data_IF_264492930018
#
_entry.id   IF_264492930018
#
_cell.length_a   1.000
_cell.length_b   1.000
_cell.length_c   1.000
_cell.angle_alpha   90.00
_cell.angle_beta   90.00
_cell.angle_gamma   90.00
#
_symmetry.space_group_name_H-M   'P 1'
#
loop_
_entity.id
_entity.type
_entity.pdbx_description
1 polymer ?
#
# COMPACT_ATOMS: atom_id res chain seq x y z
N UNK A 1 -27.76 -1.84 -18.82
CA UNK A 1 -27.28 -3.25 -18.31
C UNK A 1 -25.58 -2.48 -18.47
N UNK A 2 -24.83 -2.52 -16.91
CA UNK A 2 -23.64 -2.51 -16.70
C UNK A 2 -22.57 -4.10 -17.16
N UNK A 3 -23.07 -4.85 -17.89
CA UNK A 3 -22.77 -6.51 -17.96
C UNK A 3 -22.72 -6.31 -19.47
N UNK A 4 -21.61 -6.18 -20.59
CA UNK A 4 -21.50 -5.32 -21.89
C UNK A 4 -20.17 -7.15 -21.81
N UNK A 5 -20.62 -8.05 -22.48
CA UNK A 5 -19.51 -9.22 -22.81
C UNK A 5 -19.35 -9.02 -24.40
N UNK A 6 -19.73 -8.15 -25.11
CA UNK A 6 -19.10 -7.84 -26.46
C UNK A 6 -18.03 -6.50 -26.05
N UNK A 7 -18.06 -5.94 -24.72
CA UNK A 7 -16.55 -4.96 -24.68
C UNK A 7 -15.20 -5.29 -25.09
N UNK A 8 -14.57 -4.70 -25.83
CA UNK A 8 -13.39 -4.66 -26.53
C UNK A 8 -12.47 -3.72 -25.63
N UNK A 9 -12.03 -4.57 -24.50
CA UNK A 9 -11.19 -3.89 -23.34
C UNK A 9 -9.85 -2.57 -24.10
N UNK A 10 -10.02 -1.38 -23.98
CA UNK A 10 -9.05 -0.51 -24.14
C UNK A 10 -7.82 -0.16 -23.56
N UNK A 11 -6.48 0.07 -24.15
CA UNK A 11 -5.34 0.29 -23.99
C UNK A 11 -5.38 0.80 -22.03
N UNK A 12 -5.80 2.13 -22.38
CA UNK A 12 -6.19 3.16 -20.86
C UNK A 12 -7.16 2.77 -19.83
N UNK A 13 -7.97 1.39 -20.29
CA UNK A 13 -8.71 0.98 -18.97
C UNK A 13 -8.18 0.33 -17.80
N UNK A 14 -8.56 0.81 -16.97
CA UNK A 14 -8.16 -0.28 -15.43
C UNK A 14 -9.05 -1.29 -15.30
N UNK A 15 -8.36 -2.61 -15.42
CA UNK A 15 -8.82 -3.25 -15.54
C UNK A 15 -8.98 -4.60 -14.12
N UNK A 16 -10.22 -5.19 -13.62
CA UNK A 16 -10.04 -5.29 -11.97
C UNK A 16 -10.63 -6.88 -12.31
N UNK A 17 -10.12 -8.18 -11.51
CA UNK A 17 -10.75 -9.21 -11.65
C UNK A 17 -11.07 -9.36 -10.21
N UNK A 18 -12.29 -9.68 -10.02
CA UNK A 18 -12.81 -10.16 -8.63
C UNK A 18 -13.31 -11.47 -8.81
N UNK A 19 -12.75 -12.09 -7.71
CA UNK A 19 -13.55 -13.15 -7.32
C UNK A 19 -14.58 -13.25 -6.51
N UNK A 20 -16.19 -13.32 -7.03
CA UNK A 20 -17.86 -13.02 -6.84
C UNK A 20 -18.21 -14.39 -6.35
N UNK A 21 -18.83 -14.63 -5.05
CA UNK A 21 -19.22 -15.52 -5.23
C UNK A 21 -20.97 -14.99 -4.61
N UNK A 22 -21.72 -15.19 -5.05
CA UNK A 22 -23.12 -14.15 -5.21
C UNK A 22 -24.56 -14.93 -4.31
N UNK A 23 -25.18 -14.57 -3.77
CA UNK A 23 -25.88 -15.13 -3.13
C UNK A 23 -27.24 -16.13 -4.14
N UNK A 24 -27.80 -17.24 -3.29
CA UNK A 24 -28.53 -17.91 -4.26
C UNK A 24 -29.46 -17.25 -4.66
N UNK A 25 -29.88 -17.50 -6.02
CA UNK A 25 -30.75 -16.83 -6.50
C UNK A 25 -30.38 -15.45 -7.77
N UNK A 26 -28.78 -15.54 -7.32
CA UNK A 26 -28.40 -13.97 -8.07
C UNK A 26 -27.73 -14.77 -9.24
N UNK A 27 -28.16 -14.60 -10.99
CA UNK A 27 -27.48 -14.48 -11.60
C UNK A 27 -25.84 -14.07 -11.65
N UNK A 28 -24.73 -14.81 -12.16
CA UNK A 28 -23.26 -14.49 -11.98
C UNK A 28 -22.73 -13.18 -12.96
N UNK A 29 -23.85 -12.99 -13.54
CA UNK A 29 -23.94 -11.77 -14.91
C UNK A 29 -24.44 -10.59 -13.83
N UNK A 30 -25.59 -10.77 -13.65
CA UNK A 30 -26.06 -9.54 -12.51
C UNK A 30 -25.10 -9.13 -11.17
N UNK A 31 -24.69 -10.33 -10.32
CA UNK A 31 -23.57 -10.22 -9.36
C UNK A 31 -22.54 -9.32 -10.09
N UNK A 32 -22.25 -9.72 -11.18
CA UNK A 32 -21.15 -8.77 -11.90
C UNK A 32 -21.34 -7.84 -12.34
N UNK A 33 -22.52 -7.15 -13.01
CA UNK A 33 -22.76 -6.11 -13.46
C UNK A 33 -23.35 -4.58 -11.99
N UNK A 34 -23.67 -5.34 -10.85
CA UNK A 34 -23.58 -4.73 -10.00
C UNK A 34 -23.02 -4.65 -8.80
N UNK A 35 -21.69 -5.07 -9.63
CA UNK A 35 -19.94 -4.88 -8.92
C UNK A 35 -19.93 -3.63 -10.13
N UNK A 36 -19.80 -3.73 -10.87
CA UNK A 36 -19.60 -2.85 -12.19
C UNK A 36 -19.99 -1.46 -11.67
N UNK A 37 -21.57 -1.15 -12.01
CA UNK A 37 -22.30 -0.19 -11.80
C UNK A 37 -22.21 0.69 -10.43
N UNK A 38 -22.18 -0.07 -9.01
CA UNK A 38 -22.04 0.98 -7.85
C UNK A 38 -20.23 0.75 -7.38
N UNK A 39 -19.00 0.58 -8.32
CA UNK A 39 -17.82 0.70 -8.12
C UNK A 39 -17.42 1.84 -9.47
N UNK A 40 -18.35 2.25 -10.20
CA UNK A 40 -18.11 3.34 -11.26
C UNK A 40 -19.45 4.58 -11.05
N UNK A 41 -20.44 4.36 -11.50
CA UNK A 41 -21.66 5.36 -12.20
C UNK A 41 -22.95 4.69 -11.54
N UNK A 42 -23.14 4.42 -10.89
CA UNK A 42 -24.71 3.34 -10.90
C UNK A 42 -25.19 3.46 -9.62
N UNK A 43 -26.28 3.39 -9.38
CA UNK A 43 -27.11 3.36 -8.37
C UNK A 43 -28.18 2.20 -7.91
N UNK A 44 -28.91 2.08 -7.27
CA UNK A 44 -30.03 1.01 -6.84
C UNK A 44 -31.29 1.38 -7.70
N UNK A 45 -31.39 2.42 -8.74
CA UNK A 45 -32.41 2.66 -9.31
C UNK A 45 -32.24 3.88 -10.58
N UNK A 46 -32.74 3.42 -11.66
CA UNK A 46 -32.74 4.77 -12.69
C UNK A 46 -33.26 6.41 -12.03
N UNK A 47 -31.49 6.67 -12.61
CA UNK A 47 -31.98 8.59 -12.41
C UNK A 47 -31.55 9.48 -13.23
N UNK A 48 -32.48 10.44 -13.80
CA UNK A 48 -33.17 11.26 -15.07
C UNK A 48 -31.52 11.78 -15.11
N UNK A 49 -30.13 12.12 -14.37
CA UNK A 49 -29.16 12.88 -14.30
C UNK A 49 -28.07 11.96 -14.80
N UNK A 50 -28.60 10.72 -15.26
CA UNK A 50 -27.73 10.01 -16.17
C UNK A 50 -27.54 10.61 -17.72
N UNK A 51 -28.89 11.00 -18.18
CA UNK A 51 -29.03 11.92 -19.85
C UNK A 51 -28.60 12.98 -19.37
N UNK A 52 -27.65 13.41 -18.16
CA UNK A 52 -26.87 15.11 -18.66
C UNK A 52 -25.49 15.05 -19.01
N UNK A 53 -24.94 13.70 -18.81
CA UNK A 53 -23.45 12.98 -19.29
C UNK A 53 -23.18 11.69 -19.65
N UNK A 54 -22.35 11.70 -20.43
CA UNK A 54 -22.60 10.28 -21.27
C UNK A 54 -22.16 8.32 -20.42
N UNK A 55 -22.98 8.30 -19.84
CA UNK A 55 -22.92 6.92 -19.43
C UNK A 55 -21.86 6.15 -20.04
N UNK A 56 -21.86 6.01 -21.20
CA UNK A 56 -21.23 4.93 -22.23
C UNK A 56 -19.91 5.20 -22.50
N UNK A 57 -19.62 6.60 -21.65
CA UNK A 57 -17.89 6.78 -21.76
C UNK A 57 -17.37 6.56 -20.26
N UNK A 58 -18.52 6.50 -19.50
CA UNK A 58 -18.27 6.65 -17.85
C UNK A 58 -17.86 5.75 -16.99
N UNK A 59 -19.50 4.60 -17.35
CA UNK A 59 -19.65 3.52 -16.74
C UNK A 59 -18.65 2.12 -17.01
N UNK A 60 -18.81 1.89 -15.69
CA UNK A 60 -17.51 0.69 -15.13
C UNK A 60 -18.24 -0.65 -16.06
N UNK A 61 -17.34 -1.63 -16.47
CA UNK A 61 -18.23 -2.23 -17.60
C UNK A 61 -17.96 -3.77 -17.01
N UNK A 62 -18.71 -4.76 -16.10
CA UNK A 62 -18.55 -6.28 -16.31
C UNK A 62 -18.63 -7.22 -17.62
N UNK A 63 -16.99 -7.23 -18.28
CA UNK A 63 -16.89 -7.66 -19.57
C UNK A 63 -16.85 -9.12 -19.93
N UNK A 64 -16.15 -9.91 -19.07
CA UNK A 64 -16.14 -11.08 -18.71
C UNK A 64 -16.61 -11.89 -17.40
N UNK A 65 -16.56 -12.87 -17.13
CA UNK A 65 -17.27 -13.78 -16.09
C UNK A 65 -17.00 -15.35 -16.57
N UNK A 66 -16.31 -16.08 -15.59
CA UNK A 66 -15.83 -16.89 -15.68
C UNK A 66 -16.13 -18.08 -14.44
N UNK A 67 -16.42 -19.10 -14.04
CA UNK A 67 -16.42 -20.07 -13.28
C UNK A 67 -14.76 -20.74 -12.53
N UNK A 68 -14.59 -20.65 -11.30
CA UNK A 68 -13.42 -20.79 -10.72
C UNK A 68 -13.85 -22.62 -10.12
N UNK A 69 -12.45 -23.05 -11.27
CA UNK A 69 -12.38 -24.58 -11.90
C UNK A 69 -12.20 -24.83 -9.36
N UNK A 70 -12.76 -25.65 -9.56
CA UNK A 70 -13.06 -26.66 -8.39
C UNK A 70 -14.20 -26.06 -7.39
N UNK A 71 -14.25 -24.92 -7.43
CA UNK A 71 -15.59 -24.01 -6.55
C UNK A 71 -16.74 -24.38 -6.51
N UNK A 72 -17.63 -24.39 -6.00
CA UNK A 72 -19.25 -23.91 -6.19
C UNK A 72 -19.92 -23.13 -6.12
N UNK A 73 -20.75 -21.91 -7.28
CA UNK A 73 -21.16 -20.98 -7.44
C UNK A 73 -19.94 -19.38 -6.60
N UNK A 74 -18.65 -19.78 -7.56
CA UNK A 74 -17.79 -18.73 -7.30
C UNK A 74 -17.41 -18.48 -9.16
N UNK A 75 -17.13 -17.45 -9.40
CA UNK A 75 -17.07 -16.62 -10.46
C UNK A 75 -15.60 -15.63 -10.16
N UNK A 76 -14.46 -15.55 -11.89
CA UNK A 76 -13.85 -14.22 -11.54
C UNK A 76 -14.41 -13.46 -12.53
N UNK A 77 -15.10 -12.16 -12.16
CA UNK A 77 -15.65 -11.67 -13.09
C UNK A 77 -14.83 -10.32 -13.28
N UNK A 78 -14.64 -9.75 -14.54
CA UNK A 78 -13.66 -9.02 -15.06
C UNK A 78 -14.29 -7.92 -15.07
N UNK A 79 -14.05 -6.64 -14.60
CA UNK A 79 -14.29 -5.27 -14.90
C UNK A 79 -13.61 -4.16 -15.70
N UNK A 80 -13.70 -3.43 -15.99
CA UNK A 80 -13.11 -2.56 -17.07
C UNK A 80 -13.81 -1.60 -16.83
N UNK A 81 -12.93 -0.15 -16.20
CA UNK A 81 -12.53 1.04 -15.86
C UNK A 81 -12.09 2.22 -16.97
N UNK A 82 -12.87 3.00 -17.20
CA UNK A 82 -12.45 4.02 -17.87
C UNK A 82 -11.31 5.09 -17.26
N UNK A 83 -10.83 5.49 -18.15
CA UNK A 83 -9.61 6.20 -17.11
C UNK A 83 -10.10 7.52 -16.18
N UNK A 84 -10.59 8.29 -16.62
CA UNK A 84 -10.96 9.16 -16.81
C UNK A 84 -11.84 9.19 -15.82
N UNK A 85 -12.36 8.34 -14.82
CA UNK A 85 -12.17 8.03 -13.05
C UNK A 85 -11.75 8.26 -12.10
N UNK A 86 -10.57 8.19 -12.75
CA UNK A 86 -9.77 7.89 -11.61
C UNK A 86 -8.66 9.56 -11.62
N UNK A 87 -8.29 9.91 -10.31
CA UNK A 87 -7.85 10.99 -9.45
C UNK A 87 -6.43 10.89 -9.94
N UNK A 88 -6.05 11.34 -10.80
CA UNK A 88 -4.18 11.19 -11.30
C UNK A 88 -3.23 11.43 -9.80
N UNK A 89 -2.68 9.99 -9.67
CA UNK A 89 -1.30 10.04 -8.45
C UNK A 89 -2.07 9.45 -7.13
N UNK A 90 -3.49 9.22 -7.52
CA UNK A 90 -4.40 9.28 -6.24
C UNK A 90 -4.74 7.67 -5.94
N UNK A 91 -3.69 6.45 -5.21
CA UNK A 91 -4.32 5.46 -4.17
C UNK A 91 -5.66 5.61 -3.93
N UNK A 92 -5.78 6.34 -3.10
CA UNK A 92 -6.71 6.46 -2.06
C UNK A 92 -7.78 6.77 -3.33
N UNK A 93 -8.24 7.18 -4.52
CA UNK A 93 -9.13 7.67 -5.14
C UNK A 93 -9.91 5.80 -5.23
N UNK A 94 -8.46 5.90 -6.27
CA UNK A 94 -8.77 3.98 -6.91
C UNK A 94 -9.06 3.22 -5.91
N UNK A 95 -9.17 3.10 -5.00
CA UNK A 95 -9.26 2.18 -4.26
C UNK A 95 -11.15 2.94 -3.61
N UNK A 96 -10.91 3.85 -3.48
CA UNK A 96 -12.62 4.07 -3.08
C UNK A 96 -13.52 4.10 -4.30
N UNK A 97 -12.87 4.22 -5.36
CA UNK A 97 -14.14 3.40 -6.68
C UNK A 97 -14.37 2.30 -6.69
N UNK A 98 -13.25 1.16 -6.73
CA UNK A 98 -13.16 -0.35 -7.08
C UNK A 98 -13.08 -1.13 -6.13
N UNK A 99 -13.48 -0.74 -4.39
CA UNK A 99 -13.65 -1.54 -3.44
C UNK A 99 -13.86 -0.62 -1.98
N UNK A 100 -14.57 0.67 -2.28
CA UNK A 100 -15.37 1.49 -1.46
C UNK A 100 -16.88 0.54 -1.14
N UNK A 101 -17.17 0.57 -1.66
CA UNK A 101 -18.89 0.03 -1.07
C UNK A 101 -19.37 -1.35 -1.43
N UNK A 102 -18.63 -1.75 -2.90
CA UNK A 102 -18.99 -3.34 -2.95
C UNK A 102 -18.74 -4.34 -2.37
N UNK A 103 -18.00 -4.46 -1.88
CA UNK A 103 -18.22 -5.28 -0.84
C UNK A 103 -18.69 -5.52 0.37
N UNK A 104 -19.98 -4.93 0.55
CA UNK A 104 -20.82 -4.33 1.67
C UNK A 104 -22.37 -5.02 0.61
N UNK A 105 -22.17 -5.53 -0.35
CA UNK A 105 -23.66 -5.37 -0.82
C UNK A 105 -24.56 -6.92 -0.42
N UNK A 106 -25.58 -7.02 0.10
CA UNK A 106 -26.19 -7.84 0.23
C UNK A 106 -26.56 -9.08 -0.45
N UNK A 107 -26.34 -8.99 -1.99
CA UNK A 107 -26.81 -9.81 -3.23
C UNK A 107 -25.30 -10.57 -3.64
N UNK A 108 -24.78 -10.20 -2.34
CA UNK A 108 -22.66 -11.20 -2.43
C UNK A 108 -22.70 -11.52 -1.15
N UNK A 109 -22.13 -13.15 -1.38
CA UNK A 109 -21.96 -14.08 0.32
C UNK A 109 -20.54 -13.34 0.17
N UNK A 110 -19.66 -12.93 -0.39
CA UNK A 110 -18.46 -12.90 -0.55
C UNK A 110 -18.02 -11.99 -1.86
N UNK A 111 -16.69 -11.16 -1.95
CA UNK A 111 -15.97 -10.95 -2.71
C UNK A 111 -14.79 -10.52 -2.62
N UNK A 112 -13.94 -10.97 -3.92
CA UNK A 112 -12.23 -10.45 -3.24
C UNK A 112 -11.36 -9.98 -4.46
N UNK A 113 -10.86 -8.68 -4.11
CA UNK A 113 -10.15 -7.68 -5.76
C UNK A 113 -9.01 -9.29 -5.85
N UNK A 114 -8.71 -9.64 -6.85
CA UNK A 114 -7.51 -10.57 -7.29
C UNK A 114 -6.28 -9.96 -7.46
N UNK A 115 -6.69 -8.68 -8.58
CA UNK A 115 -5.97 -8.37 -9.78
C UNK A 115 -6.32 -6.84 -9.85
N UNK A 116 -5.22 -5.88 -10.07
CA UNK A 116 -5.21 -5.00 -11.07
C UNK A 116 -4.42 -4.74 -12.16
N UNK A 117 -5.00 -4.78 -13.54
CA UNK A 117 -4.29 -4.00 -14.77
C UNK A 117 -4.66 -2.68 -14.17
N UNK A 118 -3.19 -2.00 -14.23
CA UNK A 118 -3.08 -0.72 -13.85
C UNK A 118 -2.33 -0.03 -15.18
N UNK A 119 -2.96 0.55 -16.04
CA UNK A 119 -2.60 1.23 -17.42
C UNK A 119 -1.02 2.20 -17.23
N UNK A 120 -0.74 2.10 -18.15
CA UNK A 120 1.03 2.88 -17.93
C UNK A 120 0.28 4.68 -18.38
N UNK A 121 -0.65 5.14 -18.89
CA UNK A 121 -1.68 6.43 -18.54
C UNK A 121 -1.75 6.92 -17.00
N UNK A 122 -2.22 5.94 -16.59
CA UNK A 122 -2.14 6.36 -14.97
C UNK A 122 -1.15 5.81 -14.36
N UNK A 123 -0.16 4.82 -14.39
CA UNK A 123 1.01 4.84 -13.67
C UNK A 123 1.85 6.21 -14.37
N UNK A 124 1.69 6.76 -15.32
CA UNK A 124 2.84 8.05 -15.21
C UNK A 124 2.24 9.47 -14.06
N UNK A 125 0.97 9.03 -13.86
CA UNK A 125 1.06 10.02 -12.84
C UNK A 125 1.60 9.93 -11.56
N UNK A 126 1.99 8.76 -11.10
CA UNK A 126 2.46 8.23 -9.66
C UNK A 126 3.96 8.54 -10.48
N UNK A 127 4.71 9.12 -8.80
CA UNK A 127 6.17 9.08 -8.33
C UNK A 127 6.66 7.83 -8.20
N UNK A 128 5.99 6.86 -7.94
CA UNK A 128 6.61 5.51 -7.66
C UNK A 128 7.64 5.54 -6.18
N UNK A 129 8.53 4.59 -6.03
CA UNK A 129 9.52 4.99 -4.71
C UNK A 129 10.22 5.81 -5.06
N UNK A 130 10.90 5.77 -4.17
CA UNK A 130 11.42 7.41 -3.22
C UNK A 130 12.67 7.24 -4.53
N UNK A 131 13.61 6.18 -3.89
CA UNK A 131 14.64 5.89 -4.96
C UNK A 131 14.52 4.76 -5.51
N UNK A 132 14.01 3.21 -5.47
CA UNK A 132 14.31 2.10 -5.92
C UNK A 132 15.77 1.32 -5.80
N UNK A 133 15.49 0.04 -6.05
CA UNK A 133 16.47 -0.88 -5.73
C UNK A 133 18.20 -0.31 -6.71
N UNK A 134 18.09 0.13 -7.24
CA UNK A 134 19.23 0.14 -8.43
C UNK A 134 20.10 1.84 -7.13
N UNK A 135 19.43 2.84 -7.15
CA UNK A 135 20.03 3.86 -6.10
C UNK A 135 20.09 3.56 -4.76
N UNK A 136 19.26 2.90 -4.47
CA UNK A 136 19.14 2.33 -2.55
C UNK A 136 20.94 1.56 -2.88
N UNK A 137 20.82 0.51 -3.62
CA UNK A 137 22.45 -0.28 -4.16
C UNK A 137 23.57 0.99 -3.87
N UNK A 138 23.33 1.81 -4.76
CA UNK A 138 23.83 2.99 -5.06
C UNK A 138 24.69 3.74 -3.69
N UNK A 139 23.71 4.36 -3.05
CA UNK A 139 23.77 5.02 -1.90
C UNK A 139 24.56 4.10 -0.98
N UNK A 140 24.18 2.86 -0.67
CA UNK A 140 24.30 2.16 0.52
C UNK A 140 26.28 1.31 0.32
N UNK A 141 26.64 0.96 -1.36
CA UNK A 141 27.63 1.30 -2.04
C UNK A 141 28.10 -0.39 -1.60
N UNK A 142 26.79 -1.26 -1.94
CA UNK A 142 26.55 -2.70 -1.39
C UNK A 142 25.03 -3.25 -2.65
N UNK A 143 26.51 -4.47 -3.08
CA UNK A 143 26.48 -5.10 -4.38
C UNK A 143 26.06 -6.87 -4.11
N UNK A 144 25.40 -7.43 -5.18
CA UNK A 144 26.12 -8.88 -5.18
C UNK A 144 25.74 -9.70 -4.13
N UNK A 145 24.90 -9.19 -3.18
CA UNK A 145 24.19 -10.11 -2.01
C UNK A 145 22.37 -8.98 -1.88
N UNK A 146 21.89 -9.99 -0.95
CA UNK A 146 20.47 -9.53 -0.21
C UNK A 146 21.16 -8.25 0.94
N UNK A 147 19.85 -7.34 1.42
CA UNK A 147 20.84 -6.73 2.19
C UNK A 147 20.20 -7.64 3.34
N UNK A 148 21.07 -7.52 4.65
CA UNK A 148 20.43 -8.39 6.33
C UNK A 148 20.05 -6.92 7.12
N UNK A 149 19.15 -7.25 7.33
CA UNK A 149 17.82 -6.72 8.23
C UNK A 149 17.67 -7.17 9.95
N UNK A 150 17.63 -6.82 11.09
CA UNK A 150 17.00 -6.86 11.93
C UNK A 150 15.94 -5.78 13.15
N UNK A 151 14.82 -6.37 13.29
CA UNK A 151 13.73 -5.73 14.23
C UNK A 151 14.46 -5.66 15.55
N UNK A 152 14.65 -4.70 16.27
CA UNK A 152 15.01 -4.65 17.43
C UNK A 152 13.87 -5.14 18.47
N UNK A 153 14.53 -6.60 19.60
CA UNK A 153 13.28 -6.90 20.29
C UNK A 153 13.79 -6.47 21.68
N UNK A 154 12.52 -7.08 22.61
CA UNK A 154 11.34 -7.01 22.69
C UNK A 154 10.96 -5.70 21.63
N UNK A 155 9.44 -6.40 21.45
CA UNK A 155 8.94 -5.63 20.20
C UNK A 155 8.51 -3.97 21.32
N UNK A 156 7.89 -3.89 22.46
CA UNK A 156 7.83 -2.76 23.59
C UNK A 156 8.46 -3.16 24.61
N UNK A 157 8.73 -1.75 25.56
CA UNK A 157 9.36 -1.69 26.67
C UNK A 157 10.63 -1.39 26.65
N UNK A 158 11.71 -1.35 25.74
CA UNK A 158 13.16 -0.87 26.07
C UNK A 158 13.16 0.91 25.92
N UNK A 159 13.74 1.32 26.98
CA UNK A 159 14.17 2.81 27.07
C UNK A 159 14.66 3.23 25.69
N UNK A 160 14.69 4.53 24.86
CA UNK A 160 15.62 4.62 24.03
C UNK A 160 17.35 4.66 24.47
N UNK A 161 17.63 4.71 25.36
CA UNK A 161 19.36 4.31 25.06
C UNK A 161 19.52 2.80 25.16
N UNK A 162 18.74 1.60 25.80
CA UNK A 162 18.73 0.29 25.31
C UNK A 162 18.69 -0.09 24.05
N UNK A 163 17.31 0.61 23.65
CA UNK A 163 17.13 0.22 22.10
C UNK A 163 18.32 0.78 21.20
N UNK A 164 19.39 2.01 21.51
CA UNK A 164 20.37 2.47 20.66
C UNK A 164 21.22 1.48 20.95
N UNK A 165 21.83 1.19 21.88
CA UNK A 165 22.78 0.14 22.38
C UNK A 165 22.48 -1.35 21.42
N UNK A 166 21.05 -2.02 21.85
CA UNK A 166 20.67 -3.17 20.62
C UNK A 166 21.53 -2.56 19.29
N UNK A 167 20.64 -1.23 19.19
CA UNK A 167 21.33 -1.31 17.57
C UNK A 167 22.39 -1.48 17.04
N UNK A 168 23.17 -0.43 18.22
CA UNK A 168 24.88 -0.92 17.84
C UNK A 168 25.49 -2.15 17.93
N UNK A 169 24.83 -2.96 18.51
CA UNK A 169 25.33 -4.61 18.58
C UNK A 169 24.88 -5.27 17.27
N UNK A 170 24.26 -5.41 17.14
CA UNK A 170 23.98 -5.59 15.46
C UNK A 170 24.44 -5.05 14.46
N UNK A 171 24.42 -3.91 14.51
CA UNK A 171 25.08 -3.31 13.11
C UNK A 171 26.79 -3.65 13.36
N UNK A 172 27.32 -3.18 14.32
CA UNK A 172 28.43 -3.39 14.62
C UNK A 172 28.79 -4.95 13.93
N UNK A 173 28.01 -6.22 14.13
CA UNK A 173 28.01 -7.29 14.38
C UNK A 173 28.03 -8.00 12.89
N UNK A 174 27.46 -6.81 11.51
CA UNK A 174 27.51 -7.45 10.55
C UNK A 174 26.23 -7.21 9.48
N UNK A 175 25.27 -6.96 10.43
CA UNK A 175 24.31 -6.50 9.60
C UNK A 175 24.60 -5.02 9.05
N UNK A 176 23.19 -5.36 8.04
CA UNK A 176 23.63 -3.61 6.81
C UNK A 176 22.15 -2.50 7.80
N UNK A 177 21.19 -3.28 8.39
CA UNK A 177 20.07 -2.55 9.30
C UNK A 177 19.70 -3.53 10.54
N UNK A 178 18.83 -1.97 11.09
CA UNK A 178 17.93 -2.45 12.06
C UNK A 178 16.65 -1.63 11.63
N UNK A 179 16.06 -2.14 12.43
CA UNK A 179 14.52 -1.52 12.32
C UNK A 179 13.80 -1.42 13.78
N UNK A 180 13.05 -0.10 14.09
CA UNK A 180 11.91 0.17 14.91
C UNK A 180 10.84 -1.40 14.63
N UNK A 181 10.40 -1.78 15.55
CA UNK A 181 9.31 -2.59 15.29
C UNK A 181 7.91 -1.90 14.81
N UNK A 182 6.72 -2.57 14.16
CA UNK A 182 5.39 -1.10 13.67
C UNK A 182 5.10 -0.27 14.39
N UNK A 183 5.16 -0.70 15.78
CA UNK A 183 4.24 -0.82 16.79
C UNK A 183 4.87 0.16 17.88
N UNK A 184 6.42 0.63 17.40
CA UNK A 184 7.11 1.36 17.99
C UNK A 184 7.03 2.36 17.27
N UNK A 185 6.08 3.56 18.14
CA UNK A 185 6.29 5.06 17.61
C UNK A 185 6.85 6.22 18.84
N UNK A 186 5.84 6.95 19.49
CA UNK A 186 6.09 7.64 20.93
C UNK A 186 5.46 6.82 21.92
N UNK A 187 5.69 6.22 22.84
CA UNK A 187 5.04 5.60 24.04
C UNK A 187 5.75 6.26 25.30
N UNK A 188 4.79 5.94 26.32
CA UNK A 188 5.72 6.56 27.95
C UNK A 188 6.82 5.92 28.81
N UNK A 189 6.78 4.72 27.77
CA UNK A 189 8.44 4.17 27.78
C UNK A 189 9.61 4.61 27.25
N UNK A 190 9.25 5.39 25.68
CA UNK A 190 10.27 5.75 24.65
C UNK A 190 9.98 6.70 23.94
N UNK A 191 10.15 7.88 24.49
CA UNK A 191 9.36 8.88 23.37
C UNK A 191 10.78 8.93 21.85
N UNK A 192 9.74 9.24 20.77
CA UNK A 192 10.64 9.16 19.64
C UNK A 192 11.93 9.92 19.48
N UNK A 193 12.00 10.73 19.72
CA UNK A 193 13.13 11.83 19.67
C UNK A 193 14.05 11.27 20.77
N UNK A 194 14.45 10.96 21.67
CA UNK A 194 15.07 10.56 22.69
C UNK A 194 15.52 9.16 21.60
N UNK A 195 14.72 8.12 21.11
CA UNK A 195 15.04 6.84 20.29
C UNK A 195 16.28 7.31 19.35
N UNK A 196 15.49 8.51 18.46
CA UNK A 196 16.59 9.12 16.78
C UNK A 196 17.52 9.07 17.57
N UNK A 197 18.03 10.05 18.54
CA UNK A 197 18.98 10.55 18.88
C UNK A 197 19.90 9.69 19.15
N UNK A 198 19.74 8.36 20.29
CA UNK A 198 20.34 7.22 20.37
C UNK A 198 21.02 6.35 19.27
N UNK A 199 19.75 6.01 18.25
CA UNK A 199 20.12 5.03 17.09
C UNK A 199 20.72 5.92 16.24
N UNK A 200 21.15 7.15 16.14
CA UNK A 200 21.93 8.17 15.25
C UNK A 200 23.24 7.84 15.80
N UNK A 201 23.29 8.20 17.41
CA UNK A 201 24.98 7.90 17.61
C UNK A 201 25.51 6.14 17.47
N UNK A 202 24.11 5.16 18.06
CA UNK A 202 24.78 4.21 17.33
C UNK A 202 25.10 3.89 15.92
N UNK A 203 24.60 4.18 15.14
CA UNK A 203 24.32 4.22 13.38
C UNK A 203 25.83 4.37 13.47
N UNK A 204 26.00 5.88 13.63
CA UNK A 204 27.72 6.46 13.49
C UNK A 204 28.57 5.59 14.14
N UNK A 205 28.88 5.22 15.11
CA UNK A 205 29.80 4.10 16.21
C UNK A 205 29.91 3.54 15.37
N UNK A 206 29.06 2.57 14.69
CA UNK A 206 28.81 0.81 14.39
C UNK A 206 29.48 1.64 12.87
N UNK A 207 28.85 2.16 12.28
CA UNK A 207 29.68 2.88 10.92
C UNK A 207 30.96 2.55 10.85
N UNK A 208 31.39 3.61 11.92
CA UNK A 208 33.08 4.15 11.82
C UNK A 208 33.94 2.78 12.41
N UNK A 209 33.25 2.19 13.08
CA UNK A 209 33.73 0.90 13.91
C UNK A 209 34.30 -0.40 12.52
N UNK A 210 33.32 -0.46 11.68
CA UNK A 210 33.30 -1.31 10.82
C UNK A 210 33.60 -0.50 9.20
N UNK A 211 34.00 0.62 8.78
CA UNK A 211 34.06 1.12 7.73
C UNK A 211 32.98 0.96 6.62
N UNK A 212 31.67 0.10 7.20
CA UNK A 212 30.54 0.46 6.16
C UNK A 212 29.28 0.83 6.23
N UNK A 213 28.28 1.15 5.22
CA UNK A 213 27.55 2.27 5.67
C UNK A 213 26.36 1.41 6.37
N UNK A 214 25.82 1.91 7.43
CA UNK A 214 24.97 1.20 8.34
C UNK A 214 23.04 1.92 8.38
N UNK A 215 22.27 1.49 8.84
CA UNK A 215 21.32 1.98 8.59
C UNK A 215 20.36 1.51 9.95
N UNK A 216 19.45 2.40 10.56
CA UNK A 216 18.31 2.06 11.12
C UNK A 216 17.00 2.70 10.80
N UNK A 217 15.92 1.79 10.38
CA UNK A 217 14.85 2.68 10.03
C UNK A 217 13.88 3.08 11.29
N UNK A 218 14.03 4.53 11.23
CA UNK A 218 13.94 5.45 12.20
C UNK A 218 12.34 4.96 11.98
N UNK A 219 11.34 5.14 12.79
CA UNK A 219 9.65 5.28 12.13
C UNK A 219 8.83 6.09 12.27
N UNK A 220 8.29 6.68 11.08
CA UNK A 220 7.58 8.30 11.11
C UNK A 220 6.50 7.83 11.33
N UNK A 221 5.83 6.75 11.04
CA UNK A 221 4.39 6.84 11.91
C UNK A 221 3.75 7.14 13.09
N UNK A 222 2.76 7.67 12.43
CA UNK A 222 2.27 9.10 14.11
C UNK A 222 0.65 8.94 13.56
N UNK A 223 0.03 9.60 14.41
CA UNK A 223 -1.43 9.91 15.16
C UNK A 223 -1.63 10.78 13.72
N UNK A 224 -0.82 12.03 13.40
CA UNK A 224 -1.41 12.85 12.55
C UNK A 224 -0.10 13.08 11.05
N UNK A 225 -0.62 13.61 10.13
CA UNK A 225 0.33 13.91 8.98
C UNK A 225 1.69 15.18 8.90
N UNK A 226 1.28 16.24 10.38
CA UNK A 226 2.34 16.99 11.17
C UNK A 226 3.42 16.30 11.67
N UNK A 227 2.57 14.98 12.54
CA UNK A 227 3.49 14.66 13.25
C UNK A 227 4.62 13.80 12.71
N UNK A 228 3.55 13.28 11.64
CA UNK A 228 4.92 12.08 11.01
C UNK A 228 5.93 12.79 10.30
N UNK A 229 5.41 13.90 9.78
CA UNK A 229 6.30 14.38 8.69
C UNK A 229 7.41 15.31 9.79
N UNK A 230 7.22 15.73 10.81
CA UNK A 230 8.13 16.19 11.98
C UNK A 230 9.16 15.33 12.75
N UNK A 231 8.82 14.24 12.83
CA UNK A 231 9.83 12.93 12.26
C UNK A 231 10.72 12.66 11.24
N UNK A 232 10.12 12.64 10.04
CA UNK A 232 10.90 12.15 9.20
C UNK A 232 11.69 13.63 8.65
N UNK A 233 11.49 15.03 9.03
CA UNK A 233 12.40 16.46 9.21
C UNK A 233 13.06 16.08 10.14
N UNK A 234 13.12 15.39 11.56
CA UNK A 234 14.14 14.82 12.34
C UNK A 234 15.82 14.07 11.95
N UNK A 235 14.59 12.95 11.20
CA UNK A 235 15.19 12.17 11.02
C UNK A 235 16.52 12.64 9.66
N UNK A 236 15.67 13.97 8.62
CA UNK A 236 16.61 14.21 8.09
C UNK A 236 18.20 14.88 8.38
N UNK A 237 17.51 16.02 9.32
CA UNK A 237 18.75 16.77 10.15
C UNK A 237 19.48 15.47 11.10
N UNK A 238 19.23 14.50 11.27
CA UNK A 238 20.30 13.43 12.12
C UNK A 238 21.09 13.08 10.72
N UNK A 239 20.85 13.25 9.48
CA UNK A 239 21.15 12.58 8.32
C UNK A 239 21.82 11.24 8.10
N UNK A 240 20.37 10.80 8.57
CA UNK A 240 20.33 9.01 8.99
C UNK A 240 20.17 8.57 6.98
N UNK A 241 20.39 7.24 6.94
CA UNK A 241 19.68 7.44 5.44
C UNK A 241 18.79 6.55 5.20
N UNK A 242 17.63 6.15 5.87
CA UNK A 242 16.73 5.61 6.02
C UNK A 242 15.90 5.87 7.19
N UNK A 243 13.95 5.81 6.80
CA UNK A 243 13.16 6.11 7.55
C UNK A 243 12.29 4.88 7.30
N UNK A 244 11.07 4.59 8.19
CA UNK A 244 10.15 3.62 7.44
C UNK A 244 8.56 3.96 8.29
N UNK A 245 7.53 3.44 7.65
CA UNK A 245 6.68 3.50 7.58
C UNK A 245 5.26 2.36 7.13
N UNK A 246 3.68 2.62 8.37
CA UNK A 246 3.38 1.61 8.18
C UNK A 246 2.21 1.96 7.49
N UNK A 247 1.98 2.10 6.37
CA UNK A 247 1.52 2.55 4.81
C UNK A 247 -0.05 2.44 4.92
N UNK A 248 -0.44 0.83 5.57
CA UNK A 248 -1.98 1.07 5.67
C UNK A 248 -2.30 1.28 6.76
N UNK A 249 -1.92 1.33 7.75
CA UNK A 249 -2.07 1.73 9.23
C UNK A 249 -2.52 3.25 9.42
N UNK A 250 -1.18 3.76 8.67
CA UNK A 250 -1.11 5.51 8.11
C UNK A 250 -1.95 5.73 7.52
N UNK A 251 -2.55 5.09 6.24
CA UNK A 251 -3.25 5.61 5.20
C UNK A 251 -2.25 5.79 3.78
N UNK A 252 -2.85 5.45 2.55
CA UNK A 252 -2.11 5.60 1.82
C UNK A 252 -2.25 7.30 1.19
N UNK A 253 -2.45 8.26 2.04
CA UNK A 253 -2.23 9.47 1.63
C UNK A 253 -1.58 10.34 2.45
N UNK A 254 -0.98 9.78 3.29
CA UNK A 254 0.18 10.19 4.58
C UNK A 254 0.99 9.07 3.78
N UNK A 255 0.94 8.46 3.25
CA UNK A 255 2.49 7.84 2.87
C UNK A 255 3.15 8.31 1.66
N UNK A 256 1.98 8.65 0.73
CA UNK A 256 2.28 9.48 -0.65
C UNK A 256 2.89 10.17 -0.37
N UNK A 257 2.15 11.64 1.07
CA UNK A 257 3.11 12.69 1.25
C UNK A 257 4.43 12.36 1.54
N UNK A 258 4.83 11.19 2.41
CA UNK A 258 6.01 10.74 2.81
C UNK A 258 7.29 10.34 1.68
N UNK A 259 6.57 9.78 1.22
CA UNK A 259 7.14 9.14 -0.12
C UNK A 259 7.79 10.33 -1.21
N UNK A 260 6.97 11.76 -1.47
CA UNK A 260 7.17 12.52 -1.75
C UNK A 260 8.33 13.34 -0.96
N UNK A 261 8.11 13.52 0.55
CA UNK A 261 9.13 14.10 1.04
C UNK A 261 10.48 13.25 1.34
N UNK A 262 10.18 11.77 1.20
CA UNK A 262 11.54 11.25 1.04
C UNK A 262 12.27 11.29 -0.14
N UNK A 263 11.60 11.54 -1.45
CA UNK A 263 11.95 11.90 -2.29
C UNK A 263 12.82 13.30 -2.58
N UNK A 264 12.58 13.82 -2.26
CA UNK A 264 13.01 15.56 -2.39
C UNK A 264 14.16 16.02 -1.10
N UNK A 265 14.01 14.95 -0.25
CA UNK A 265 14.81 14.81 1.07
C UNK A 265 16.23 13.70 1.11
N UNK A 266 16.17 13.04 -0.09
CA UNK A 266 16.91 12.04 -0.33
C UNK A 266 17.08 10.61 0.98
N UNK A 267 16.22 10.64 1.70
CA UNK A 267 15.59 8.98 2.87
C UNK A 267 15.39 8.27 2.11
N UNK A 268 15.80 7.13 1.91
CA UNK A 268 15.17 6.13 1.78
C UNK A 268 13.67 5.68 2.62
N UNK A 269 13.13 4.85 2.17
CA UNK A 269 11.56 4.63 2.77
C UNK A 269 11.09 3.28 2.71
N UNK A 270 11.46 2.52 3.73
CA UNK A 270 11.19 1.41 4.27
C UNK A 270 9.58 1.16 4.48
N UNK A 271 8.53 -0.03 3.74
CA UNK A 271 7.26 0.14 3.92
C UNK A 271 6.82 -1.19 4.58
N UNK A 272 6.76 -0.93 5.74
CA UNK A 272 5.81 -2.23 6.40
C UNK A 272 4.38 -2.14 6.33
N UNK A 273 4.21 -3.34 6.50
CA UNK A 273 2.54 -3.31 5.66
C UNK A 273 1.89 -4.42 7.01
N UNK A 274 1.61 -3.95 8.44
CA UNK A 274 0.67 -3.47 9.33
C UNK A 274 -0.58 -3.57 8.54
N UNK A 275 -1.77 -4.37 9.19
CA UNK A 275 -2.73 -4.72 9.08
C UNK A 275 -2.89 -5.59 7.73
N UNK A 276 -2.15 -5.82 6.77
CA UNK A 276 -2.26 -6.52 5.78
C UNK A 276 -2.99 -7.72 5.94
N UNK A 277 -3.03 -8.76 6.22
CA UNK A 277 -3.40 -10.25 6.43
C UNK A 277 -4.69 -10.01 7.30
N UNK A 278 -5.29 -8.42 7.78
CA UNK A 278 -7.19 -8.18 7.80
C UNK A 278 -7.41 -8.46 6.68
N UNK A 279 -7.37 -7.87 5.64
CA UNK A 279 -7.29 -7.81 3.85
C UNK A 279 -7.38 -9.03 3.12
N UNK A 280 -6.19 -9.51 3.15
CA UNK A 280 -5.72 -10.50 1.86
C UNK A 280 -5.24 -11.83 2.39
N UNK A 281 -5.97 -12.28 3.78
CA UNK A 281 -5.48 -13.53 4.36
C UNK A 281 -6.10 -14.46 3.56
N UNK A 282 -7.58 -14.30 3.29
CA UNK A 282 -8.47 -15.57 2.99
C UNK A 282 -9.07 -15.50 1.48
N UNK A 283 -8.97 -16.59 0.73
CA UNK A 283 -8.98 -16.69 -0.61
C UNK A 283 -10.28 -16.60 -1.06
N UNK A 284 -11.63 -16.18 0.30
CA UNK A 284 -13.07 -16.30 -0.52
C UNK A 284 -13.09 -14.71 -0.33
N UNK A 285 -12.97 -13.49 0.32
CA UNK A 285 -12.89 -12.43 0.85
C UNK A 285 -11.67 -11.36 0.64
N UNK A 286 -11.63 -10.27 0.17
CA UNK A 286 -10.93 -8.98 0.75
C UNK A 286 -10.17 -8.83 -0.71
N UNK A 287 -8.58 -8.61 -0.53
CA UNK A 287 -7.84 -8.01 -1.28
C UNK A 287 -6.90 -8.89 -1.66
N UNK A 288 -6.15 -9.55 -2.41
CA UNK A 288 -5.11 -10.24 -2.71
C UNK A 288 -3.89 -9.15 -2.34
N UNK A 289 -3.03 -9.48 -1.82
CA UNK A 289 -1.41 -9.01 -1.61
C UNK A 289 -0.91 -8.49 -2.51
N UNK A 290 -1.30 -9.04 -3.80
CA UNK A 290 -0.47 -8.41 -5.26
C UNK A 290 -0.89 -7.13 -5.61
N UNK A 291 -2.59 -6.78 -5.02
CA UNK A 291 -2.66 -5.20 -5.04
C UNK A 291 -2.49 -4.50 -4.13
N UNK A 292 -1.75 -5.23 -3.29
CA UNK A 292 -1.88 -3.95 -2.18
C UNK A 292 -0.19 -3.68 -2.48
#
# INVERSE_FOLDING_TARGET
TYYTPEYATKDTDILAAFRVTPQPGVPPEEAGAAVAAESSTGTWTSVWTDGLTSLDRYKGRCYDIEPVAGEENQYICYVAYPLDLFEEGSVTNMFTSIVGNVFGFKALRALRLEDLRIPPAYVKTFQGPPHGIQVERDKLNKYGRPFLGCTIKPKLGLSAKNYGRAVYECLRGGLDFTKDDENVNSQPFMRWRDRFLFCAEALYKAQAETGEIKGHYLNATAGTSEEMLKRAVFARELAVPIVMHDYLTGGFTANTSLAHYCRDNGLLLHIHRAMHAVIDRQKNHGMHFRVL
#
